data_IF_709202603940
#
_entry.id   IF_709202603940
#
_cell.length_a   1.000
_cell.length_b   1.000
_cell.length_c   1.000
_cell.angle_alpha   90.00
_cell.angle_beta   90.00
_cell.angle_gamma   90.00
#
_symmetry.space_group_name_H-M   'P 1'
#
loop_
_entity.id
_entity.type
_entity.pdbx_description
1 polymer ?
#
# COMPACT_ATOMS: atom_id res chain seq x y z
N UNK A 1 -17.15 -8.23 8.94
CA UNK A 1 -16.42 -7.25 9.88
C UNK A 1 -14.78 -7.18 9.56
N UNK A 2 -14.41 -6.15 9.80
CA UNK A 2 -12.88 -6.09 9.44
C UNK A 2 -11.91 -5.88 10.27
N UNK A 3 -10.84 -6.57 10.09
CA UNK A 3 -9.76 -6.23 11.13
C UNK A 3 -8.53 -5.77 10.82
N UNK A 4 -8.11 -4.75 11.33
CA UNK A 4 -6.87 -3.93 11.01
C UNK A 4 -5.93 -4.44 11.71
N UNK A 5 -5.04 -5.06 11.02
CA UNK A 5 -3.46 -5.27 11.28
C UNK A 5 -2.48 -4.52 10.97
N UNK A 6 -2.73 -3.17 10.26
CA UNK A 6 -1.65 -2.52 10.38
C UNK A 6 -2.22 -1.15 9.69
N UNK A 7 -1.59 -0.04 10.02
CA UNK A 7 -1.90 1.38 9.68
C UNK A 7 -0.67 2.22 9.85
N UNK A 8 -0.32 2.67 8.65
CA UNK A 8 0.62 4.63 8.83
C UNK A 8 0.39 5.47 8.29
N UNK A 9 0.73 6.52 8.41
CA UNK A 9 0.49 7.55 7.71
C UNK A 9 2.22 8.48 7.18
N UNK A 10 2.40 8.56 5.94
CA UNK A 10 3.81 9.00 5.82
C UNK A 10 3.31 9.89 4.52
N UNK A 11 4.45 11.25 4.66
CA UNK A 11 4.35 12.12 3.16
C UNK A 11 4.91 11.42 2.00
N UNK A 12 4.12 11.68 1.35
CA UNK A 12 4.51 10.82 -0.31
C UNK A 12 5.54 11.50 -0.73
N UNK A 13 6.68 11.32 -0.97
CA UNK A 13 7.88 11.85 -1.62
C UNK A 13 8.66 11.30 -2.42
N UNK A 14 8.37 12.00 -4.16
CA UNK A 14 8.70 11.13 -5.41
C UNK A 14 10.38 10.82 -5.04
N UNK A 15 10.32 9.42 -5.75
CA UNK A 15 12.14 9.00 -5.25
C UNK A 15 12.43 8.84 -4.27
N UNK A 16 11.39 8.42 -2.77
CA UNK A 16 11.49 7.96 -2.16
C UNK A 16 10.57 6.66 -1.51
N UNK A 17 11.50 6.00 -1.03
CA UNK A 17 11.15 4.40 -0.88
C UNK A 17 10.62 4.36 0.47
N UNK A 18 9.30 4.39 0.90
CA UNK A 18 8.97 4.53 2.26
C UNK A 18 7.85 2.96 2.78
N UNK A 19 7.81 2.42 3.54
CA UNK A 19 7.26 1.51 4.83
C UNK A 19 5.82 2.50 4.75
N UNK A 20 4.89 2.13 4.42
CA UNK A 20 3.68 3.03 5.36
C UNK A 20 2.76 1.35 5.73
N UNK A 21 2.80 0.22 5.94
CA UNK A 21 2.41 -0.64 6.84
C UNK A 21 2.66 -1.56 7.26
N UNK A 22 3.69 -1.92 8.13
CA UNK A 22 4.58 -3.10 8.80
C UNK A 22 3.30 -3.65 9.82
N UNK A 23 3.13 -4.80 9.61
CA UNK A 23 2.36 -5.73 10.35
C UNK A 23 3.58 -6.67 11.19
N UNK A 24 3.22 -7.31 11.67
CA UNK A 24 4.39 -8.67 12.41
C UNK A 24 4.45 -9.66 11.11
N UNK A 25 3.46 -9.26 10.08
CA UNK A 25 3.54 -10.36 9.20
C UNK A 25 3.40 -10.31 7.71
N UNK A 26 2.84 -8.78 7.47
CA UNK A 26 3.04 -8.03 6.66
C UNK A 26 3.41 -6.51 6.40
N UNK A 27 4.60 -6.46 5.04
CA UNK A 27 4.88 -5.00 4.72
C UNK A 27 4.40 -4.42 3.83
N UNK A 28 3.80 -3.28 3.89
CA UNK A 28 3.46 -2.50 1.95
C UNK A 28 4.72 -1.44 2.01
N UNK A 29 5.80 -1.73 1.10
CA UNK A 29 6.26 -0.50 0.67
C UNK A 29 5.86 0.04 -0.49
N UNK A 30 5.90 1.43 -0.83
CA UNK A 30 5.51 2.30 -1.62
C UNK A 30 6.73 2.98 -2.25
N UNK A 31 6.56 3.14 -3.23
CA UNK A 31 7.33 4.11 -3.81
C UNK A 31 6.50 5.35 -4.83
N UNK A 32 6.69 6.42 -5.00
CA UNK A 32 5.81 7.46 -5.41
C UNK A 32 6.71 7.97 -6.39
N UNK A 33 6.54 7.72 -8.09
CA UNK A 33 6.77 7.43 -8.96
C UNK A 33 6.84 9.13 -9.62
N UNK A 34 6.02 9.33 -9.19
CA UNK A 34 5.76 11.07 -9.72
C UNK A 34 4.27 11.37 -9.38
N UNK A 35 3.83 12.95 -9.17
CA UNK A 35 2.95 13.10 -9.34
C UNK A 35 1.88 13.78 -10.31
N UNK A 36 0.88 13.62 -10.58
CA UNK A 36 -0.16 14.14 -11.66
C UNK A 36 -1.18 14.98 -11.12
N UNK A 37 -2.01 15.49 -11.29
CA UNK A 37 -3.18 16.68 -10.76
C UNK A 37 -4.02 15.93 -10.80
N UNK A 38 -4.22 14.83 -11.05
CA UNK A 38 -5.54 13.56 -10.45
C UNK A 38 -5.05 12.68 -9.56
N UNK A 39 -3.46 12.87 -9.02
CA UNK A 39 -3.06 11.82 -8.46
C UNK A 39 -1.42 11.43 -8.17
N UNK A 40 -1.30 10.53 -7.79
CA UNK A 40 0.20 9.80 -8.16
C UNK A 40 0.34 8.37 -8.71
N UNK A 41 1.31 8.31 -9.26
CA UNK A 41 1.67 7.03 -10.24
C UNK A 41 2.52 6.22 -8.79
N UNK A 42 2.36 5.25 -8.25
CA UNK A 42 2.76 4.63 -6.65
C UNK A 42 3.22 3.23 -7.50
N UNK A 43 4.35 2.79 -6.97
CA UNK A 43 5.05 0.95 -7.27
C UNK A 43 4.91 0.87 -5.64
N UNK A 44 3.88 -0.42 -5.81
CA UNK A 44 3.37 -0.69 -4.45
C UNK A 44 4.51 -2.35 -4.79
N UNK A 45 4.70 -2.97 -3.48
CA UNK A 45 5.23 -4.13 -3.11
C UNK A 45 4.91 -4.42 -1.73
N UNK A 46 4.42 -5.68 -1.90
CA UNK A 46 3.83 -6.31 -0.91
C UNK A 46 4.51 -7.31 -0.63
N UNK A 47 5.24 -7.27 0.81
CA UNK A 47 6.18 -8.27 1.47
C UNK A 47 5.31 -9.32 2.87
N UNK A 48 5.72 -10.28 3.03
CA UNK A 48 5.20 -11.31 3.82
C UNK A 48 6.70 -11.71 4.54
N UNK A 49 7.10 -11.16 5.70
CA UNK A 49 7.90 -10.84 6.71
C UNK A 49 9.35 -10.32 5.72
N UNK A 50 10.05 -11.32 4.98
CA UNK A 50 11.45 -11.03 3.81
C UNK A 50 10.88 -10.89 2.71
N UNK A 51 9.68 -12.34 1.94
CA UNK A 51 9.10 -12.40 0.94
C UNK A 51 8.58 -11.50 0.06
N UNK A 52 8.93 -11.29 -1.03
CA UNK A 52 8.21 -10.05 -1.99
C UNK A 52 6.90 -10.75 -2.90
N UNK A 53 5.31 -10.96 -2.26
CA UNK A 53 4.46 -11.34 -2.72
C UNK A 53 4.11 -11.22 -4.02
N UNK A 54 4.19 -9.50 -3.73
CA UNK A 54 3.53 -8.73 -4.87
C UNK A 54 4.11 -7.60 -5.58
N UNK A 55 4.52 -7.32 -6.67
CA UNK A 55 4.72 -6.04 -6.97
C UNK A 55 4.06 -5.32 -8.32
N UNK A 56 3.41 -4.01 -8.17
CA UNK A 56 2.45 -3.89 -8.68
C UNK A 56 2.57 -1.83 -9.05
N UNK A 57 2.25 -1.63 -10.11
CA UNK A 57 1.84 -0.04 -10.73
C UNK A 57 0.78 0.55 -10.53
N UNK A 58 0.41 1.31 -9.51
CA UNK A 58 -1.01 1.93 -9.02
C UNK A 58 -1.01 3.32 -8.83
N UNK A 59 -2.44 4.05 -9.72
CA UNK A 59 -2.74 5.41 -9.58
C UNK A 59 -3.46 5.48 -8.14
N UNK A 60 -3.14 6.49 -8.16
CA UNK A 60 -3.69 6.61 -6.37
C UNK A 60 -4.26 8.09 -6.75
N UNK A 61 -5.94 8.08 -6.69
CA UNK A 61 -6.42 9.54 -6.43
C UNK A 61 -6.29 10.38 -5.46
N UNK A 62 -6.04 11.64 -5.77
CA UNK A 62 -6.68 12.61 -4.61
C UNK A 62 -7.90 12.70 -3.77
N UNK A 63 -8.45 12.14 -4.71
CA UNK A 63 -10.41 12.30 -4.19
C UNK A 63 -10.99 10.87 -4.23
N UNK A 64 -10.55 9.89 -4.04
CA UNK A 64 -10.89 8.46 -3.81
C UNK A 64 -9.95 7.36 -3.53
N UNK A 65 -10.15 6.60 -2.38
CA UNK A 65 -8.83 5.62 -1.83
C UNK A 65 -9.11 4.33 -2.82
N UNK A 66 -7.88 4.15 -2.66
CA UNK A 66 -7.20 2.58 -4.02
C UNK A 66 -7.55 1.57 -2.42
N UNK A 67 -8.19 0.52 -3.55
CA UNK A 67 -8.07 -0.30 -2.66
C UNK A 67 -7.71 -1.72 -3.37
N UNK A 68 -6.85 -2.47 -2.48
CA UNK A 68 -6.62 -3.67 -3.41
C UNK A 68 -6.50 -5.19 -2.57
N UNK A 69 -7.04 -6.25 -3.18
CA UNK A 69 -7.36 -7.35 -2.76
C UNK A 69 -5.73 -8.33 -2.86
N UNK A 70 -5.31 -8.50 -1.95
CA UNK A 70 -4.29 -8.94 -1.72
C UNK A 70 -4.58 -10.93 -1.34
N UNK A 71 -3.54 -11.52 -0.69
CA UNK A 71 -3.53 -13.05 -0.37
C UNK A 71 -4.86 -13.58 0.50
N UNK A 72 -5.32 -15.00 0.39
CA UNK A 72 -6.28 -15.18 2.19
C UNK A 72 -4.81 -15.39 3.23
N UNK A 73 -5.50 -14.67 3.92
CA UNK A 73 -4.61 -15.06 5.78
C UNK A 73 -5.89 -15.71 6.79
N UNK A 74 -5.13 -16.10 7.56
CA UNK A 74 -6.45 -17.14 8.51
C UNK A 74 -7.55 -17.52 8.40
N UNK A 75 -8.31 -17.40 7.28
CA UNK A 75 -8.95 -17.94 7.07
C UNK A 75 -10.15 -16.51 6.07
N UNK A 76 -9.61 -15.48 5.99
CA UNK A 76 -9.80 -14.02 5.80
C UNK A 76 -9.50 -13.71 4.63
N UNK A 77 -9.36 -12.36 3.69
CA UNK A 77 -9.12 -11.80 2.79
C UNK A 77 -7.92 -10.52 3.10
N UNK A 78 -6.79 -10.55 2.70
CA UNK A 78 -6.17 -9.41 3.20
C UNK A 78 -6.71 -8.23 2.43
N UNK A 79 -7.06 -6.40 2.78
CA UNK A 79 -7.04 -5.50 1.85
C UNK A 79 -5.96 -4.65 2.42
N UNK A 80 -5.56 -4.02 1.08
CA UNK A 80 -4.89 -3.15 1.73
C UNK A 80 -5.85 -1.64 0.81
N UNK A 81 -5.61 -0.30 1.74
CA UNK A 81 -6.27 0.49 1.30
C UNK A 81 -5.53 1.64 1.89
N UNK A 82 -5.35 2.55 0.62
CA UNK A 82 -4.80 3.85 0.63
C UNK A 82 -5.59 5.28 0.39
N UNK A 83 -5.08 6.06 1.08
CA UNK A 83 -5.65 7.35 0.87
C UNK A 83 -4.95 8.40 0.88
N UNK A 84 -5.15 9.73 0.39
CA UNK A 84 -4.54 10.75 0.29
C UNK A 84 -5.20 11.83 1.39
N UNK A 85 -4.70 12.90 2.11
CA UNK A 85 -5.16 13.73 2.97
C UNK A 85 -4.85 14.81 2.37
#
# INVERSE_FOLDING_TARGET
QFQVIGQSQKALKTGQEDWLATSKFFGLHVDAQGETEAGYVLNLKLYKEKELLLETDAKLSKRSPLVIKGPQVGGGQLLLVLVVQ
#
